data_IF_103663899969
#
_entry.id   IF_103663899969
#
_cell.length_a   1.000
_cell.length_b   1.000
_cell.length_c   1.000
_cell.angle_alpha   90.00
_cell.angle_beta   90.00
_cell.angle_gamma   90.00
#
_symmetry.space_group_name_H-M   'P 1'
#
loop_
_entity.id
_entity.type
_entity.pdbx_description
1 polymer ?
#
# COMPACT_ATOMS: atom_id res chain seq x y z
N UNK A 1 -33.58 40.22 -26.49
CA UNK A 1 -32.90 39.01 -27.60
C UNK A 1 -31.37 39.10 -27.20
N UNK A 2 -31.46 37.68 -26.63
CA UNK A 2 -29.66 36.68 -26.48
C UNK A 2 -28.70 37.99 -25.12
N UNK A 3 -28.90 37.30 -24.41
CA UNK A 3 -27.32 36.57 -23.20
C UNK A 3 -26.47 35.69 -24.06
N UNK A 4 -25.46 35.81 -24.47
CA UNK A 4 -24.62 34.65 -24.55
C UNK A 4 -23.96 34.54 -22.70
N UNK A 5 -24.03 33.65 -22.45
CA UNK A 5 -23.20 33.02 -21.03
C UNK A 5 -23.04 31.16 -21.52
N UNK A 6 -21.74 30.92 -21.61
CA UNK A 6 -21.06 29.62 -21.00
C UNK A 6 -22.00 28.33 -21.04
N UNK A 7 -21.33 27.60 -22.38
CA UNK A 7 -21.18 26.10 -22.15
C UNK A 7 -19.53 25.91 -21.47
N UNK A 8 -19.81 25.66 -19.84
CA UNK A 8 -18.34 24.52 -19.83
C UNK A 8 -18.87 23.58 -19.81
N UNK A 9 -18.45 22.74 -20.50
CA UNK A 9 -18.73 21.11 -20.51
C UNK A 9 -17.79 20.68 -19.56
N UNK A 10 -17.97 20.51 -18.12
CA UNK A 10 -17.75 19.82 -17.15
C UNK A 10 -18.43 18.38 -17.03
N UNK A 11 -17.68 17.20 -17.81
CA UNK A 11 -18.08 15.85 -18.16
C UNK A 11 -17.53 15.13 -17.81
N UNK A 12 -16.40 14.98 -17.81
CA UNK A 12 -15.38 13.55 -18.06
C UNK A 12 -14.97 13.33 -16.63
N UNK A 13 -15.60 12.51 -15.69
CA UNK A 13 -14.96 11.25 -14.76
C UNK A 13 -14.23 11.54 -13.94
N UNK A 14 -14.10 11.93 -13.01
CA UNK A 14 -12.61 11.84 -11.76
C UNK A 14 -12.91 9.99 -11.13
N UNK A 15 -12.43 9.16 -11.93
CA UNK A 15 -12.66 8.15 -11.57
C UNK A 15 -11.29 7.25 -11.71
N UNK A 16 -9.94 7.62 -11.45
CA UNK A 16 -8.59 6.94 -12.06
C UNK A 16 -7.68 7.34 -11.31
N UNK A 17 -7.92 7.61 -9.71
CA UNK A 17 -6.34 8.31 -9.37
C UNK A 17 -6.80 8.16 -7.69
N UNK A 18 -7.60 7.81 -7.19
CA UNK A 18 -7.66 7.35 -5.72
C UNK A 18 -6.28 6.07 -5.65
N UNK A 19 -7.00 4.96 -6.40
CA UNK A 19 -6.25 3.75 -6.42
C UNK A 19 -4.37 3.88 -6.54
N UNK A 20 -4.17 4.57 -7.94
CA UNK A 20 -2.67 5.40 -7.78
C UNK A 20 -2.10 5.86 -6.13
N UNK A 21 -2.75 6.72 -6.14
CA UNK A 21 -2.65 7.64 -4.70
C UNK A 21 -2.48 6.55 -3.16
N UNK A 22 -2.81 5.66 -3.56
CA UNK A 22 -2.85 4.65 -2.03
C UNK A 22 -1.44 3.77 -2.26
N UNK A 23 -1.65 3.77 -3.74
CA UNK A 23 -0.26 2.69 -4.19
C UNK A 23 1.27 3.86 -3.34
N UNK A 24 1.43 5.00 -4.13
CA UNK A 24 2.57 5.51 -3.07
C UNK A 24 2.62 5.88 -1.50
N UNK A 25 1.63 5.57 -1.14
CA UNK A 25 1.33 5.61 0.32
C UNK A 25 1.72 4.64 1.64
N UNK A 26 2.51 3.45 0.59
CA UNK A 26 3.05 2.44 1.67
C UNK A 26 4.34 2.74 1.03
N UNK A 27 5.03 1.98 1.92
CA UNK A 27 6.72 2.07 1.55
C UNK A 27 7.21 0.61 1.13
N UNK A 28 7.89 0.44 -0.09
CA UNK A 28 8.04 -1.00 -0.27
C UNK A 28 9.35 -1.23 -0.47
N UNK A 29 9.48 -2.15 0.95
CA UNK A 29 11.09 -2.61 1.07
C UNK A 29 11.58 -3.58 0.02
N UNK A 30 13.02 -3.65 0.06
CA UNK A 30 13.97 -4.07 -1.35
C UNK A 30 14.07 -5.55 -0.07
N UNK A 31 14.35 -5.64 1.00
CA UNK A 31 14.82 -6.59 1.77
C UNK A 31 13.66 -6.71 3.07
N UNK A 32 14.01 -7.80 3.12
CA UNK A 32 13.36 -8.20 4.90
C UNK A 32 13.79 -7.59 5.49
N UNK A 33 14.81 -7.14 5.63
CA UNK A 33 15.43 -5.95 6.61
C UNK A 33 14.71 -4.89 6.63
N UNK A 34 14.89 -4.34 5.72
CA UNK A 34 14.26 -2.88 5.56
C UNK A 34 12.95 -3.35 5.98
N UNK A 35 11.98 -4.24 5.69
CA UNK A 35 10.95 -4.51 6.11
C UNK A 35 10.66 -4.37 7.49
N UNK A 36 11.40 -5.36 8.05
CA UNK A 36 11.50 -5.02 9.60
C UNK A 36 12.00 -3.41 9.97
N UNK A 37 12.77 -3.13 9.49
CA UNK A 37 13.10 -1.58 10.41
C UNK A 37 12.08 -0.91 9.55
N UNK A 38 11.29 -0.90 9.54
CA UNK A 38 10.07 0.18 8.51
C UNK A 38 9.33 -0.14 9.61
N UNK A 39 8.64 -1.69 9.86
CA UNK A 39 7.84 -1.81 10.94
C UNK A 39 8.11 -1.57 12.30
N UNK A 40 9.39 -1.22 12.56
CA UNK A 40 9.88 -0.91 14.01
C UNK A 40 9.56 0.24 13.99
N UNK A 41 9.49 1.09 13.02
CA UNK A 41 8.91 2.84 12.72
C UNK A 41 7.51 3.04 12.54
N UNK A 42 7.15 1.94 12.40
CA UNK A 42 5.32 1.85 12.19
C UNK A 42 4.77 2.16 11.16
N UNK A 43 5.94 2.21 10.05
CA UNK A 43 5.66 2.57 8.64
C UNK A 43 4.75 1.74 7.84
N UNK A 44 4.20 1.43 7.46
CA UNK A 44 2.89 0.32 7.17
C UNK A 44 4.12 -0.17 5.60
N UNK A 45 4.08 -0.74 5.44
CA UNK A 45 4.75 -1.56 4.60
C UNK A 45 4.06 -2.55 3.29
N UNK A 46 4.24 -2.37 1.79
CA UNK A 46 3.81 -2.93 0.74
C UNK A 46 4.26 -4.41 0.23
N UNK A 47 4.21 -5.44 0.35
CA UNK A 47 5.05 -6.52 0.00
C UNK A 47 4.53 -7.34 -1.25
N UNK A 48 5.01 -7.81 -2.18
CA UNK A 48 4.93 -8.76 -3.28
C UNK A 48 4.05 -9.98 -2.51
N UNK A 49 3.32 -10.17 -3.23
CA UNK A 49 1.91 -11.38 -2.06
C UNK A 49 2.29 -12.43 -2.26
N UNK A 50 3.19 -13.10 -3.81
CA UNK A 50 3.42 -14.46 -3.83
C UNK A 50 4.75 -14.65 -2.83
N UNK A 51 5.49 -13.70 -2.35
CA UNK A 51 6.58 -13.58 -1.20
C UNK A 51 5.29 -13.76 0.60
N UNK A 52 4.17 -13.73 0.06
CA UNK A 52 3.47 -13.76 1.54
C UNK A 52 3.91 -14.40 2.98
N UNK A 53 3.91 -15.86 2.17
CA UNK A 53 4.61 -16.93 3.11
C UNK A 53 5.84 -16.78 3.86
N UNK A 54 7.30 -16.84 2.85
CA UNK A 54 8.35 -16.46 3.28
C UNK A 54 8.45 -15.27 3.47
N UNK A 55 8.05 -14.63 3.46
CA UNK A 55 8.13 -13.25 4.49
C UNK A 55 7.38 -13.34 5.72
N UNK A 56 6.56 -13.82 6.25
CA UNK A 56 6.09 -14.22 7.70
C UNK A 56 6.88 -15.12 8.09
N UNK A 57 7.68 -16.37 7.52
CA UNK A 57 8.46 -17.01 8.40
C UNK A 57 9.83 -16.41 8.49
N UNK A 58 10.07 -15.71 7.49
CA UNK A 58 11.40 -14.43 7.89
C UNK A 58 11.39 -13.73 9.20
N UNK A 59 10.29 -12.77 9.01
CA UNK A 59 9.66 -12.07 10.60
C UNK A 59 9.50 -12.64 11.45
N UNK A 60 8.74 -14.03 12.03
CA UNK A 60 8.29 -14.50 12.75
C UNK A 60 9.28 -15.75 13.59
N UNK A 61 10.55 -16.50 12.39
CA UNK A 61 11.38 -17.19 12.67
C UNK A 61 12.76 -16.65 13.25
N UNK A 62 13.23 -15.95 11.76
CA UNK A 62 14.67 -15.31 11.53
C UNK A 62 14.62 -14.08 12.24
N UNK A 63 13.95 -13.16 12.12
CA UNK A 63 14.11 -12.26 12.74
C UNK A 63 13.25 -11.46 14.13
N UNK A 64 12.69 -12.51 14.32
CA UNK A 64 11.95 -12.46 15.87
C UNK A 64 11.09 -11.42 16.16
N UNK A 65 10.25 -11.16 15.15
CA UNK A 65 9.03 -9.81 15.22
C UNK A 65 7.77 -10.87 15.04
N UNK A 66 7.67 -11.53 15.81
CA UNK A 66 6.47 -12.63 15.89
C UNK A 66 4.86 -12.07 16.66
N UNK A 67 4.07 -11.98 16.06
CA UNK A 67 2.89 -10.99 16.64
C UNK A 67 3.24 -9.76 17.24
N UNK A 68 4.02 -8.82 16.40
CA UNK A 68 3.83 -7.67 15.79
C UNK A 68 4.54 -7.07 14.93
N UNK A 69 2.86 -7.68 14.14
CA UNK A 69 2.69 -7.01 13.07
C UNK A 69 1.54 -8.18 12.72
N UNK A 70 0.70 -7.21 11.38
CA UNK A 70 -0.96 -7.72 10.83
C UNK A 70 -0.51 -8.10 9.50
N UNK A 71 -1.19 -8.49 8.65
CA UNK A 71 -1.42 -8.22 6.99
C UNK A 71 -2.47 -7.91 6.86
N UNK A 72 -2.57 -7.19 5.71
CA UNK A 72 -3.89 -6.58 5.27
C UNK A 72 -4.08 -6.50 3.65
N UNK A 73 -5.50 -6.57 3.15
CA UNK A 73 -5.27 -6.62 2.17
C UNK A 73 -4.77 -5.27 1.14
N UNK A 74 -3.71 -5.46 -0.03
CA UNK A 74 -3.56 -4.09 -0.52
C UNK A 74 -4.56 -3.69 -2.12
N UNK A 75 -4.60 -2.82 -2.12
CA UNK A 75 -5.48 -2.42 -3.31
C UNK A 75 -4.67 -2.55 -4.21
N UNK A 76 -3.20 -2.78 -4.93
CA UNK A 76 -2.51 -3.45 -5.53
C UNK A 76 -2.80 -4.99 -5.75
N UNK A 77 -2.99 -5.19 -6.85
CA UNK A 77 -3.28 -6.77 -7.25
C UNK A 77 -2.38 -7.21 -7.53
N UNK A 78 -1.88 -8.42 -6.35
CA UNK A 78 -0.68 -9.24 -6.41
C UNK A 78 -0.03 -8.33 -5.34
N UNK A 79 -0.16 -7.86 -4.10
CA UNK A 79 0.68 -7.00 -3.33
C UNK A 79 -0.03 -7.43 -1.96
N UNK A 80 0.14 -7.57 -0.58
CA UNK A 80 -0.15 -7.42 0.86
C UNK A 80 0.43 -6.20 1.49
N UNK A 81 -0.43 -5.99 2.15
CA UNK A 81 0.35 -4.74 3.37
C UNK A 81 0.69 -5.22 4.92
N UNK A 82 1.92 -5.32 5.03
CA UNK A 82 2.52 -5.31 6.32
C UNK A 82 2.43 -3.83 7.50
N UNK A 83 1.53 -4.25 8.56
CA UNK A 83 1.43 -3.14 9.42
C UNK A 83 1.78 -3.74 10.83
N UNK A 84 2.80 -2.97 11.61
CA UNK A 84 3.24 -3.10 13.15
C UNK A 84 1.80 -2.89 13.81
N UNK A 85 2.07 -4.05 15.08
CA UNK A 85 0.99 -3.85 15.92
C UNK A 85 0.87 -3.47 17.38
#
# INVERSE_FOLDING_TARGET
MENKNTKLDTGTTAQTDANAMLADSFFRPKTRGELLEALKKGIKCEVVGSNMEITNICLDGWLKFEGKYRTLYSPNRGWVIYEAV
#
